data_IF_184228990047
#
_entry.id   IF_184228990047
#
_cell.length_a   1.000
_cell.length_b   1.000
_cell.length_c   1.000
_cell.angle_alpha   90.00
_cell.angle_beta   90.00
_cell.angle_gamma   90.00
#
_symmetry.space_group_name_H-M   'P 1'
#
loop_
_entity.id
_entity.type
_entity.pdbx_description
1 polymer ?
#
# COMPACT_ATOMS: atom_id res chain seq x y z
N UNK A 1 -0.39 -44.26 40.86
CA UNK A 1 -0.65 -44.62 39.78
C UNK A 1 -1.54 -44.15 39.14
N UNK A 2 -1.64 -42.88 38.67
CA UNK A 2 -2.98 -41.95 38.45
C UNK A 2 -3.14 -42.65 37.00
N UNK A 3 -4.65 -43.50 37.24
CA UNK A 3 -5.25 -43.66 36.06
C UNK A 3 -5.99 -43.08 35.43
N UNK A 4 -5.37 -41.91 34.06
CA UNK A 4 -6.08 -40.96 33.28
C UNK A 4 -7.41 -41.71 32.25
N UNK A 5 -8.58 -41.36 32.77
CA UNK A 5 -9.40 -41.93 32.02
C UNK A 5 -9.94 -41.92 30.20
N UNK A 6 -9.32 -42.97 29.58
CA UNK A 6 -9.31 -42.42 28.25
C UNK A 6 -10.58 -42.64 28.11
N UNK A 7 -11.40 -41.15 27.71
CA UNK A 7 -12.30 -41.24 27.14
C UNK A 7 -12.84 -40.95 25.80
N UNK A 8 -12.94 -42.35 25.17
CA UNK A 8 -13.66 -42.47 23.56
C UNK A 8 -13.68 -41.18 23.00
N UNK A 9 -13.16 -40.71 21.63
CA UNK A 9 -14.25 -39.84 21.21
C UNK A 9 -15.71 -40.13 20.71
N UNK A 10 -15.87 -41.33 20.74
CA UNK A 10 -17.35 -42.01 20.74
C UNK A 10 -17.91 -41.87 21.73
N UNK A 11 -17.74 -41.34 22.96
CA UNK A 11 -18.76 -41.53 24.77
C UNK A 11 -19.02 -40.22 24.67
N UNK A 12 -17.86 -38.99 23.99
CA UNK A 12 -18.81 -37.59 24.26
C UNK A 12 -19.61 -37.30 23.67
N UNK A 13 -20.53 -38.49 22.83
CA UNK A 13 -21.93 -37.21 22.83
C UNK A 13 -23.15 -37.99 23.76
N UNK A 14 -22.65 -39.02 24.36
CA UNK A 14 -22.98 -39.82 25.74
C UNK A 14 -22.97 -38.48 26.85
N UNK A 15 -21.82 -38.26 27.08
CA UNK A 15 -21.21 -37.82 28.36
C UNK A 15 -22.02 -35.78 28.17
N UNK A 16 -22.12 -35.81 27.11
CA UNK A 16 -22.56 -34.42 26.65
C UNK A 16 -24.26 -34.47 26.90
N UNK A 17 -25.25 -35.23 26.48
CA UNK A 17 -26.16 -35.44 26.47
C UNK A 17 -26.73 -35.87 28.08
N UNK A 18 -25.92 -36.57 28.76
CA UNK A 18 -26.03 -36.57 30.45
C UNK A 18 -25.77 -35.37 31.01
N UNK A 19 -24.82 -34.52 30.64
CA UNK A 19 -24.89 -33.73 31.43
C UNK A 19 -25.30 -32.29 30.85
N UNK A 20 -26.15 -32.25 29.69
CA UNK A 20 -27.30 -31.50 29.26
C UNK A 20 -28.32 -31.91 30.04
N UNK A 21 -29.04 -32.96 30.42
CA UNK A 21 -29.96 -33.44 31.11
C UNK A 21 -30.25 -33.32 32.60
N UNK A 22 -28.90 -33.15 33.11
CA UNK A 22 -28.61 -32.51 34.73
C UNK A 22 -28.57 -31.45 34.64
N UNK A 23 -28.47 -30.09 33.79
CA UNK A 23 -28.41 -28.70 33.96
C UNK A 23 -29.79 -27.94 34.15
N UNK A 24 -30.89 -28.52 34.17
CA UNK A 24 -31.69 -27.59 34.78
C UNK A 24 -32.15 -27.68 35.87
N UNK A 25 -31.65 -28.95 37.00
CA UNK A 25 -31.44 -29.68 38.02
C UNK A 25 -30.49 -28.43 38.86
N UNK A 26 -29.19 -28.34 38.20
CA UNK A 26 -27.97 -27.96 38.41
C UNK A 26 -28.52 -26.07 38.35
N UNK A 27 -29.06 -25.65 37.51
CA UNK A 27 -29.42 -24.52 37.44
C UNK A 27 -30.71 -23.76 38.37
N UNK A 28 -31.73 -24.78 38.57
CA UNK A 28 -31.98 -24.55 39.51
C UNK A 28 -31.20 -25.06 41.12
N UNK A 29 -30.93 -25.93 41.63
CA UNK A 29 -30.42 -25.51 42.77
C UNK A 29 -28.93 -24.08 42.94
N UNK A 30 -28.34 -23.95 41.87
CA UNK A 30 -27.88 -22.53 41.85
C UNK A 30 -28.38 -21.43 42.44
N UNK A 31 -29.57 -21.30 41.42
CA UNK A 31 -30.36 -19.94 41.76
C UNK A 31 -30.85 -20.33 42.94
N UNK A 32 -31.37 -21.15 43.60
CA UNK A 32 -31.37 -21.42 45.20
C UNK A 32 -30.59 -20.99 45.68
N UNK A 33 -29.35 -21.33 46.01
CA UNK A 33 -27.98 -20.90 46.10
C UNK A 33 -27.77 -19.28 45.91
N UNK A 34 -28.22 -18.92 45.14
CA UNK A 34 -27.99 -17.56 44.75
C UNK A 34 -28.42 -16.47 45.56
N UNK A 35 -29.75 -17.59 45.45
CA UNK A 35 -30.86 -16.23 46.52
C UNK A 35 -30.40 -16.23 48.05
N UNK A 36 -30.28 -17.12 48.53
CA UNK A 36 -29.68 -17.12 49.91
C UNK A 36 -28.46 -16.81 50.23
N UNK A 37 -27.61 -16.21 49.16
CA UNK A 37 -26.32 -15.52 49.74
C UNK A 37 -25.53 -15.49 48.51
N UNK A 38 -25.56 -13.94 47.73
CA UNK A 38 -25.47 -13.20 46.77
C UNK A 38 -23.74 -12.52 47.12
N UNK A 39 -23.27 -13.36 48.49
CA UNK A 39 -21.99 -12.56 48.55
C UNK A 39 -20.76 -13.81 48.01
N UNK A 40 -21.27 -14.53 47.66
CA UNK A 40 -20.97 -15.67 47.71
C UNK A 40 -19.86 -15.39 46.15
N UNK A 41 -20.64 -14.75 45.53
CA UNK A 41 -20.19 -14.56 43.83
C UNK A 41 -18.64 -13.68 44.05
N UNK A 42 -18.81 -12.70 45.01
CA UNK A 42 -17.38 -11.99 45.33
C UNK A 42 -16.08 -12.57 45.66
N UNK A 43 -16.24 -13.59 46.17
CA UNK A 43 -15.06 -14.43 46.52
C UNK A 43 -14.54 -15.28 45.33
N UNK A 44 -16.04 -15.33 44.31
CA UNK A 44 -14.87 -16.55 43.50
C UNK A 44 -14.20 -15.66 42.63
N UNK A 45 -12.98 -16.66 42.10
CA UNK A 45 -12.09 -15.91 40.99
C UNK A 45 -12.64 -15.81 39.73
N UNK A 46 -13.21 -16.44 39.43
CA UNK A 46 -14.13 -16.52 38.12
C UNK A 46 -15.06 -15.22 37.90
N UNK A 47 -15.80 -14.75 38.90
CA UNK A 47 -16.25 -13.54 38.88
C UNK A 47 -16.17 -12.53 39.12
N UNK A 48 -14.90 -12.03 39.45
CA UNK A 48 -13.33 -11.31 39.47
C UNK A 48 -12.91 -10.91 38.35
N UNK A 49 -12.58 -12.34 37.43
CA UNK A 49 -12.20 -12.39 36.14
C UNK A 49 -13.27 -11.43 34.76
N UNK A 50 -14.55 -12.14 35.26
CA UNK A 50 -15.96 -11.23 34.82
C UNK A 50 -15.98 -10.23 34.92
N UNK A 51 -15.72 -9.48 36.21
CA UNK A 51 -16.00 -8.29 36.50
C UNK A 51 -14.54 -7.16 35.78
N UNK A 52 -13.23 -8.16 35.82
CA UNK A 52 -12.77 -7.15 35.01
C UNK A 52 -12.88 -7.01 33.61
N UNK A 53 -13.25 -8.27 32.58
CA UNK A 53 -13.65 -8.64 31.27
C UNK A 53 -15.17 -7.03 30.92
N UNK A 54 -15.96 -7.28 31.93
CA UNK A 54 -16.71 -6.45 31.83
C UNK A 54 -16.99 -5.04 31.68
N UNK A 55 -16.04 -4.75 33.03
CA UNK A 55 -15.44 -3.74 33.17
C UNK A 55 -14.60 -3.05 32.08
N UNK A 56 -13.92 -3.63 31.81
CA UNK A 56 -12.78 -3.42 30.34
C UNK A 56 -13.30 -3.01 29.31
N UNK A 57 -14.49 -4.03 28.84
CA UNK A 57 -15.46 -3.56 28.05
C UNK A 57 -16.37 -2.36 27.82
N UNK A 58 -17.01 -1.75 29.04
CA UNK A 58 -17.36 -0.59 29.43
C UNK A 58 -16.91 0.27 29.13
N UNK A 59 -15.20 0.33 29.40
CA UNK A 59 -14.05 1.27 29.39
C UNK A 59 -14.03 1.69 28.04
N UNK A 60 -13.66 0.61 27.26
CA UNK A 60 -13.52 0.49 25.81
C UNK A 60 -14.62 1.25 24.68
N UNK A 61 -16.02 0.83 24.84
CA UNK A 61 -17.32 1.26 25.07
C UNK A 61 -17.04 3.07 24.98
N UNK A 62 -17.07 3.13 26.44
CA UNK A 62 -16.84 4.78 26.58
C UNK A 62 -15.56 5.33 26.07
N UNK A 63 -14.68 5.26 25.76
CA UNK A 63 -13.30 5.72 24.90
C UNK A 63 -13.87 5.59 23.69
N UNK A 64 -14.65 4.81 22.77
CA UNK A 64 -15.13 4.47 21.73
C UNK A 64 -16.47 5.63 21.31
N UNK A 65 -17.41 6.09 22.28
CA UNK A 65 -17.85 6.84 22.55
C UNK A 65 -17.78 8.28 22.65
N UNK A 66 -16.66 8.50 23.43
CA UNK A 66 -15.87 9.38 23.59
C UNK A 66 -15.23 10.16 22.36
N UNK A 67 -14.70 9.36 21.51
CA UNK A 67 -13.41 9.48 20.18
C UNK A 67 -14.83 10.28 19.11
N UNK A 68 -15.87 9.05 19.05
CA UNK A 68 -17.20 9.82 18.07
C UNK A 68 -17.81 10.91 18.61
N UNK A 69 -17.98 11.35 19.67
CA UNK A 69 -18.26 12.61 19.88
C UNK A 69 -17.50 13.30 19.83
N UNK A 70 -16.10 13.60 19.55
CA UNK A 70 -15.10 14.48 19.38
C UNK A 70 -15.02 14.06 17.61
N UNK A 71 -14.77 13.21 17.30
CA UNK A 71 -14.67 12.80 15.73
C UNK A 71 -15.90 13.56 15.48
N UNK A 72 -15.75 15.11 14.31
CA UNK A 72 -16.66 15.43 13.47
C UNK A 72 -17.39 14.10 12.55
N UNK A 73 -18.20 14.31 12.26
CA UNK A 73 -19.49 13.19 11.34
C UNK A 73 -18.76 13.40 10.08
N UNK A 74 -17.28 12.80 9.61
CA UNK A 74 -17.14 12.39 8.03
C UNK A 74 -15.52 12.09 8.67
N UNK A 75 -14.65 11.77 9.79
CA UNK A 75 -13.67 11.65 9.82
C UNK A 75 -13.57 10.36 9.69
N UNK A 76 -14.80 9.32 9.63
CA UNK A 76 -14.64 7.86 10.14
C UNK A 76 -15.58 7.51 8.68
N UNK A 77 -14.25 7.38 7.76
CA UNK A 77 -14.51 6.29 6.62
C UNK A 77 -15.58 7.13 5.57
N UNK A 78 -15.78 8.35 5.37
CA UNK A 78 -15.97 8.97 3.96
C UNK A 78 -15.39 8.22 2.95
N UNK A 79 -15.97 6.88 2.27
CA UNK A 79 -15.48 6.16 0.95
C UNK A 79 -15.17 7.61 0.34
N UNK A 80 -13.74 8.11 -0.11
CA UNK A 80 -13.41 9.06 -1.37
C UNK A 80 -14.03 8.18 -2.26
N UNK A 81 -15.04 8.89 -2.64
CA UNK A 81 -15.81 8.79 -4.04
C UNK A 81 -15.28 9.18 -4.71
N UNK A 82 -14.36 7.88 -5.79
CA UNK A 82 -13.27 8.36 -6.64
C UNK A 82 -13.92 8.60 -7.63
N UNK A 83 -13.19 10.48 -7.50
CA UNK A 83 -13.76 11.13 -8.28
C UNK A 83 -13.46 10.45 -9.43
N UNK A 84 -14.44 11.02 -10.80
CA UNK A 84 -14.09 10.54 -12.19
C UNK A 84 -13.19 11.38 -12.85
N UNK A 85 -12.33 12.25 -11.98
CA UNK A 85 -11.62 13.03 -12.82
C UNK A 85 -9.98 12.87 -11.99
N UNK A 86 -8.52 12.85 -13.05
CA UNK A 86 -7.63 12.13 -12.43
C UNK A 86 -6.84 14.28 -12.43
N UNK A 87 -6.15 14.80 -12.04
CA UNK A 87 -5.49 16.26 -12.15
C UNK A 87 -4.14 15.41 -12.73
N UNK A 88 -3.27 15.59 -14.03
CA UNK A 88 -2.14 14.90 -14.00
C UNK A 88 -1.97 15.89 -14.39
N UNK A 89 -0.19 16.38 -14.20
CA UNK A 89 1.27 16.99 -14.62
C UNK A 89 1.15 16.48 -16.12
N UNK A 90 1.17 17.49 -17.61
CA UNK A 90 1.51 17.14 -18.71
C UNK A 90 2.10 18.14 -19.41
N UNK A 91 3.31 17.03 -20.14
CA UNK A 91 4.11 17.84 -21.06
C UNK A 91 4.02 17.49 -22.45
N UNK A 92 4.46 18.62 -23.61
CA UNK A 92 4.58 18.05 -24.87
C UNK A 92 5.85 17.78 -25.22
N UNK A 93 5.82 16.21 -25.81
CA UNK A 93 6.68 15.95 -25.88
C UNK A 93 7.42 16.68 -27.76
N UNK A 94 7.04 17.48 -27.92
CA UNK A 94 7.27 18.49 -29.07
C UNK A 94 8.63 19.21 -28.96
N UNK A 95 10.03 18.81 -29.15
CA UNK A 95 11.51 19.59 -28.82
C UNK A 95 10.76 21.19 -29.01
N UNK A 96 9.98 21.99 -29.77
CA UNK A 96 10.29 23.14 -30.42
C UNK A 96 9.01 23.97 -28.87
N UNK A 97 8.30 23.02 -28.80
CA UNK A 97 7.76 23.55 -27.70
C UNK A 97 7.37 23.24 -26.39
N UNK A 98 7.74 22.45 -26.03
CA UNK A 98 8.00 21.75 -24.32
C UNK A 98 6.62 22.37 -23.27
N UNK A 99 5.96 22.38 -23.94
CA UNK A 99 4.94 23.46 -22.73
C UNK A 99 4.98 22.20 -21.77
N UNK A 100 4.69 22.00 -20.59
CA UNK A 100 4.45 21.83 -19.54
C UNK A 100 2.77 22.29 -18.44
N UNK A 101 2.12 21.66 -18.27
CA UNK A 101 0.87 22.03 -17.80
C UNK A 101 -0.09 21.02 -16.80
N UNK A 102 -0.99 21.36 -16.25
CA UNK A 102 -1.77 20.55 -15.57
C UNK A 102 -3.21 20.28 -16.05
N UNK A 103 -3.73 18.73 -16.19
CA UNK A 103 -5.07 18.77 -16.93
C UNK A 103 -6.03 18.07 -16.25
N UNK A 104 -7.25 18.25 -16.08
CA UNK A 104 -8.46 16.87 -15.96
C UNK A 104 -8.83 16.29 -16.57
N UNK A 105 -8.21 15.07 -16.24
CA UNK A 105 -8.63 13.78 -17.60
C UNK A 105 -9.25 12.48 -16.67
N UNK A 106 -9.81 12.08 -17.37
CA UNK A 106 -10.90 10.85 -17.06
C UNK A 106 -9.86 9.84 -16.96
N UNK A 107 -10.16 9.32 -15.59
CA UNK A 107 -9.16 8.14 -15.00
C UNK A 107 -9.21 7.06 -15.74
N UNK A 108 -9.65 7.27 -16.55
CA UNK A 108 -9.72 5.68 -17.70
C UNK A 108 -8.16 5.56 -18.71
N UNK A 109 -8.24 7.24 -18.71
CA UNK A 109 -6.45 7.56 -19.49
C UNK A 109 -6.38 7.14 -20.59
N UNK A 110 -7.82 7.24 -21.47
CA UNK A 110 -7.59 6.41 -22.59
C UNK A 110 -7.39 7.53 -24.14
N UNK A 111 -7.71 9.38 -23.43
CA UNK A 111 -7.80 9.94 -24.55
C UNK A 111 -5.90 10.72 -24.76
N UNK A 112 -4.98 9.45 -24.75
CA UNK A 112 -3.60 9.84 -25.27
C UNK A 112 -3.45 9.43 -26.31
N UNK A 113 -2.25 10.34 -27.15
CA UNK A 113 -2.15 11.58 -26.88
C UNK A 113 -3.33 12.13 -26.90
N UNK A 114 -2.93 13.96 -25.74
CA UNK A 114 -3.57 14.54 -25.97
C UNK A 114 -3.13 15.69 -26.93
N UNK A 115 -4.05 17.16 -27.25
CA UNK A 115 -3.71 18.22 -28.10
C UNK A 115 -2.83 19.02 -27.07
N UNK A 116 -1.78 19.54 -27.53
CA UNK A 116 -1.05 20.77 -27.07
C UNK A 116 -1.80 22.04 -27.45
N UNK A 117 -2.32 22.84 -26.04
CA UNK A 117 -3.16 23.84 -26.41
C UNK A 117 -1.90 25.04 -26.97
N UNK A 118 -0.87 24.88 -26.92
CA UNK A 118 0.38 25.65 -27.35
C UNK A 118 0.74 25.61 -29.05
N UNK A 119 1.00 24.35 -29.46
CA UNK A 119 1.45 24.15 -30.16
C UNK A 119 0.22 23.62 -31.42
N UNK A 120 -0.71 22.97 -31.19
CA UNK A 120 -2.21 21.97 -31.46
C UNK A 120 -1.77 21.02 -32.13
N UNK A 121 -0.91 20.12 -31.49
CA UNK A 121 -0.01 18.79 -31.96
C UNK A 121 -1.04 18.10 -31.12
N UNK A 122 -0.80 16.79 -31.18
CA UNK A 122 -1.44 15.24 -30.33
C UNK A 122 0.16 15.17 -29.67
N UNK A 123 0.47 15.45 -29.12
CA UNK A 123 1.77 15.18 -28.51
C UNK A 123 2.11 15.73 -27.55
N UNK A 124 0.83 15.96 -26.06
CA UNK A 124 1.52 16.02 -25.24
C UNK A 124 0.44 14.29 -24.21
N UNK A 125 2.34 13.95 -23.35
CA UNK A 125 1.65 13.24 -22.30
C UNK A 125 2.33 13.16 -21.01
N UNK A 126 2.27 12.50 -20.26
CA UNK A 126 2.45 12.11 -18.44
C UNK A 126 3.79 13.01 -18.58
N UNK A 127 3.70 14.25 -17.67
CA UNK A 127 5.09 15.09 -17.42
C UNK A 127 5.93 14.01 -16.39
N UNK A 128 7.09 13.86 -16.30
CA UNK A 128 8.26 13.61 -15.64
C UNK A 128 9.19 14.76 -15.28
N UNK A 129 9.45 14.76 -13.91
CA UNK A 129 10.72 15.76 -13.37
C UNK A 129 11.93 15.22 -13.65
N UNK A 130 12.75 15.88 -15.17
CA UNK A 130 14.07 15.67 -14.66
C UNK A 130 14.82 15.66 -13.52
N UNK A 131 15.77 14.96 -13.06
CA UNK A 131 16.66 14.78 -11.78
C UNK A 131 17.54 15.85 -11.78
N UNK A 132 18.22 16.08 -13.36
CA UNK A 132 19.50 17.18 -13.31
C UNK A 132 18.63 18.59 -13.50
N UNK A 133 17.90 18.58 -14.88
CA UNK A 133 17.77 20.04 -14.47
C UNK A 133 16.00 20.71 -13.54
N UNK A 134 15.90 19.78 -13.07
CA UNK A 134 14.22 20.07 -12.37
C UNK A 134 12.52 20.10 -12.69
N UNK A 135 13.51 20.67 -14.49
CA UNK A 135 11.87 20.81 -15.53
C UNK A 135 11.16 19.45 -15.70
N UNK A 136 10.01 19.80 -16.16
CA UNK A 136 8.92 18.75 -16.49
C UNK A 136 9.32 18.80 -18.28
N UNK A 137 9.37 17.59 -18.40
CA UNK A 137 9.04 16.93 -19.72
C UNK A 137 7.91 15.92 -20.31
N UNK A 138 7.67 15.19 -20.87
CA UNK A 138 6.95 14.08 -21.28
C UNK A 138 8.03 13.47 -22.67
N UNK A 139 7.74 12.07 -22.58
CA UNK A 139 8.36 10.79 -23.29
C UNK A 139 7.43 10.28 -24.13
N UNK A 140 7.16 10.29 -25.42
CA UNK A 140 6.24 9.33 -25.75
C UNK A 140 6.48 8.12 -26.04
N UNK A 141 5.71 7.17 -26.34
CA UNK A 141 5.80 5.49 -26.02
C UNK A 141 6.75 5.42 -27.10
N UNK A 142 7.64 4.20 -26.79
CA UNK A 142 8.90 3.88 -27.78
C UNK A 142 9.66 5.18 -27.53
N UNK A 143 10.13 6.22 -27.36
CA UNK A 143 11.21 7.11 -26.93
C UNK A 143 12.01 6.86 -25.84
N UNK A 144 13.41 7.11 -25.72
CA UNK A 144 14.16 7.03 -24.94
C UNK A 144 13.46 8.11 -23.97
N UNK A 145 13.82 7.93 -22.60
CA UNK A 145 13.56 8.76 -21.59
C UNK A 145 14.84 9.90 -21.62
N UNK A 146 15.26 10.71 -22.36
CA UNK A 146 16.45 11.66 -21.99
C UNK A 146 15.51 12.87 -21.95
N UNK A 147 15.81 13.47 -21.17
CA UNK A 147 15.24 15.29 -21.13
C UNK A 147 15.68 16.18 -22.09
N UNK A 148 15.02 16.29 -22.58
CA UNK A 148 15.00 17.18 -24.01
C UNK A 148 15.84 19.06 -24.12
N UNK A 149 16.00 19.39 -22.32
CA UNK A 149 16.06 20.14 -21.56
C UNK A 149 17.53 20.34 -21.20
N UNK A 150 18.11 18.98 -21.02
CA UNK A 150 19.73 18.48 -20.71
C UNK A 150 20.41 18.43 -22.18
N UNK A 151 19.29 17.73 -23.15
CA UNK A 151 19.99 17.24 -24.22
C UNK A 151 20.21 18.45 -25.45
N UNK A 152 19.59 19.50 -24.93
CA UNK A 152 19.82 21.31 -26.01
C UNK A 152 21.45 21.47 -25.68
N UNK A 153 21.17 21.72 -23.94
CA UNK A 153 22.72 22.15 -23.38
C UNK A 153 24.01 21.04 -23.54
N UNK A 154 23.58 19.86 -23.68
CA UNK A 154 24.93 18.43 -23.69
C UNK A 154 25.51 19.41 -24.80
N UNK A 155 27.00 19.53 -24.82
CA UNK A 155 27.93 19.76 -26.19
C UNK A 155 27.55 18.38 -26.65
N UNK A 156 27.46 18.99 -28.06
CA UNK A 156 27.78 17.96 -29.07
C UNK A 156 29.05 17.06 -28.98
N UNK A 157 28.77 15.60 -28.73
CA UNK A 157 29.32 14.40 -28.45
C UNK A 157 30.62 15.22 -29.55
N UNK A 158 31.83 15.18 -29.25
CA UNK A 158 33.35 15.23 -29.82
C UNK A 158 32.95 14.09 -30.80
N UNK A 159 33.45 14.44 -32.30
CA UNK A 159 33.55 13.29 -33.32
C UNK A 159 34.31 12.70 -33.11
N UNK A 160 34.56 10.97 -32.81
CA UNK A 160 34.87 10.18 -32.21
C UNK A 160 36.43 10.33 -32.93
N UNK A 161 38.03 10.43 -32.01
CA UNK A 161 39.13 10.88 -32.38
C UNK A 161 39.68 9.60 -33.69
N UNK A 162 39.98 10.60 -34.46
CA UNK A 162 40.63 9.18 -35.80
C UNK A 162 41.56 8.32 -34.81
N UNK A 163 41.10 6.75 -35.40
CA UNK A 163 42.34 5.79 -34.94
C UNK A 163 43.56 6.49 -35.31
N UNK A 164 44.44 6.12 -34.06
CA UNK A 164 46.00 6.76 -34.19
C UNK A 164 46.45 5.74 -35.50
N UNK A 165 47.13 6.73 -36.22
CA UNK A 165 47.89 5.74 -37.09
C UNK A 165 49.08 4.62 -36.31
N UNK A 166 48.46 3.43 -36.05
CA UNK A 166 49.81 2.36 -35.94
C UNK A 166 50.74 2.74 -36.59
N UNK A 167 52.27 3.04 -36.15
CA UNK A 167 53.59 3.04 -36.16
C UNK A 167 53.84 1.69 -36.66
N UNK A 168 53.91 1.68 -38.39
CA UNK A 168 54.61 0.00 -38.78
C UNK A 168 55.92 0.51 -37.86
N UNK A 169 56.49 -0.47 -37.06
CA UNK A 169 57.53 -1.07 -36.40
C UNK A 169 58.27 -1.69 -38.24
N UNK A 170 59.45 -0.81 -38.84
CA UNK A 170 59.78 -0.83 -39.93
C UNK A 170 61.27 -1.76 -39.91
N UNK A 171 61.18 -2.27 -38.59
CA UNK A 171 62.19 -3.50 -38.27
C UNK A 171 62.57 -4.99 -38.57
N UNK A 172 61.72 -5.47 -39.80
CA UNK A 172 61.38 -6.61 -40.66
C UNK A 172 61.97 -6.76 -42.00
N UNK A 173 63.69 -5.87 -42.37
CA UNK A 173 64.07 -5.95 -43.06
C UNK A 173 65.42 -5.04 -43.53
N UNK A 174 66.07 -6.13 -42.03
CA UNK A 174 67.76 -6.25 -42.24
C UNK A 174 68.33 -7.48 -42.88
N UNK A 175 68.69 -8.03 -43.97
CA UNK A 175 69.05 -9.26 -44.45
C UNK A 175 70.38 -9.57 -44.62
N UNK A 176 71.19 -8.50 -44.43
CA UNK A 176 72.77 -8.77 -44.36
C UNK A 176 73.44 -8.22 -42.82
N UNK A 177 73.34 -9.25 -41.83
CA UNK A 177 74.62 -8.42 -40.86
C UNK A 177 75.98 -8.49 -41.58
N UNK A 178 76.94 -7.95 -40.86
CA UNK A 178 78.34 -8.49 -40.82
C UNK A 178 78.87 -9.58 -40.63
#
# INVERSE_FOLDING_TARGET
>A
MDERPSTRLQDVPHLLRDRLDALPDRWAAWREAFREDPALLFRTPAFRILLWIVGGLILLFAAQALIRGLTPPGAQGAGERATPWAVLYVACSDPACLHATSTRQARDFKAWPLTCEQCGKRTVYRAAQCATCARWFAVGPGEAAVCPHCARTAPAAKAPEPPKPQRRSDDAEDPWGP
#
